data_IF_987594742745
#
_entry.id   IF_987594742745
#
_cell.length_a   1.000
_cell.length_b   1.000
_cell.length_c   1.000
_cell.angle_alpha   90.00
_cell.angle_beta   90.00
_cell.angle_gamma   90.00
#
_symmetry.space_group_name_H-M   'P 1'
#
loop_
_entity.id
_entity.type
_entity.pdbx_description
1 polymer ?
#
# COMPACT_ATOMS: atom_id res chain seq x y z
N UNK A 1 -6.14 -5.42 10.39
CA UNK A 1 -6.81 -4.69 10.83
C UNK A 1 -6.19 -3.78 9.57
N UNK A 2 -6.98 -2.92 9.13
CA UNK A 2 -6.11 -1.81 8.20
C UNK A 2 -6.75 -0.21 8.81
N UNK A 3 -5.69 0.22 8.75
CA UNK A 3 -5.41 1.91 9.07
C UNK A 3 -5.79 2.26 7.38
N UNK A 4 -6.07 4.17 6.91
CA UNK A 4 -5.64 4.35 6.38
C UNK A 4 -5.37 5.88 7.03
N UNK A 5 -4.10 6.52 5.89
CA UNK A 5 -3.52 7.73 6.15
C UNK A 5 -3.75 8.52 4.83
N UNK A 6 -3.75 10.15 4.68
CA UNK A 6 -3.38 10.40 3.81
C UNK A 6 -2.30 11.13 3.81
N UNK A 7 -1.47 11.26 2.90
CA UNK A 7 0.19 11.59 1.94
C UNK A 7 -0.13 13.18 1.46
N UNK A 8 0.32 14.45 2.54
CA UNK A 8 0.36 15.26 1.91
C UNK A 8 1.49 15.49 0.87
N UNK A 9 1.47 17.05 0.61
CA UNK A 9 2.51 17.06 -0.91
C UNK A 9 3.73 17.74 0.09
N UNK A 10 4.02 17.39 1.18
CA UNK A 10 5.42 17.82 1.81
C UNK A 10 6.49 17.08 1.36
N UNK A 11 7.71 17.90 0.97
CA UNK A 11 8.64 17.07 0.47
C UNK A 11 9.11 15.85 1.64
N UNK A 12 9.32 16.45 3.14
CA UNK A 12 9.31 15.55 4.22
C UNK A 12 8.26 14.05 3.84
N UNK A 13 7.18 14.03 3.77
CA UNK A 13 6.21 13.26 3.78
C UNK A 13 6.56 12.05 2.59
N UNK A 14 6.71 12.96 1.49
CA UNK A 14 6.88 12.33 -0.34
C UNK A 14 7.81 12.00 0.08
N UNK A 15 9.55 12.11 0.50
CA UNK A 15 10.40 11.72 1.03
C UNK A 15 10.43 10.53 2.10
N UNK A 16 9.79 10.44 2.89
CA UNK A 16 9.99 9.09 4.02
C UNK A 16 8.60 8.15 3.69
N UNK A 17 7.72 8.27 2.96
CA UNK A 17 7.06 7.62 1.77
C UNK A 17 7.75 6.74 0.68
N UNK A 18 8.81 7.40 0.24
CA UNK A 18 10.00 7.06 -1.04
C UNK A 18 10.95 6.51 -0.68
N UNK A 19 11.19 6.63 1.17
CA UNK A 19 12.22 5.73 1.50
C UNK A 19 11.69 4.56 2.32
N UNK A 20 10.42 4.04 2.66
CA UNK A 20 9.85 2.89 3.04
C UNK A 20 10.76 1.64 2.82
N UNK A 21 11.46 1.29 1.75
CA UNK A 21 12.08 0.38 1.59
C UNK A 21 13.32 0.22 2.11
N UNK A 22 14.57 1.04 2.39
CA UNK A 22 15.06 0.81 3.18
C UNK A 22 15.49 0.70 4.46
N UNK A 23 14.44 0.07 5.12
CA UNK A 23 14.49 -0.41 6.38
C UNK A 23 14.89 0.01 7.40
N UNK A 24 15.43 1.61 7.52
CA UNK A 24 15.90 2.51 8.70
C UNK A 24 15.00 2.48 9.79
N UNK A 25 14.95 1.93 10.92
CA UNK A 25 14.33 1.44 11.99
C UNK A 25 12.83 1.04 12.28
N UNK A 26 12.40 -0.16 11.03
CA UNK A 26 11.39 -0.60 10.82
C UNK A 26 11.13 -2.11 10.64
N UNK A 27 12.65 -2.71 10.64
CA UNK A 27 12.21 -4.49 10.58
C UNK A 27 13.50 -4.96 12.16
N UNK A 28 13.31 -4.52 12.83
CA UNK A 28 14.32 -5.31 13.82
C UNK A 28 14.16 -6.61 13.95
N UNK A 29 12.80 -7.33 13.60
CA UNK A 29 12.59 -9.28 13.98
C UNK A 29 13.65 -9.63 12.85
N UNK A 30 13.49 -9.29 12.13
CA UNK A 30 13.82 -9.61 10.26
C UNK A 30 15.32 -10.05 10.46
N UNK A 31 16.07 -11.19 10.32
CA UNK A 31 17.61 -11.14 9.99
C UNK A 31 18.05 -11.18 8.96
N UNK A 32 17.65 -9.84 7.97
CA UNK A 32 18.03 -9.97 6.68
C UNK A 32 18.08 -8.52 6.26
N UNK A 33 17.12 -7.54 7.01
CA UNK A 33 16.97 -6.11 7.12
C UNK A 33 15.67 -6.08 6.65
N UNK A 34 15.21 -5.00 5.74
CA UNK A 34 14.59 -5.01 5.07
C UNK A 34 14.34 -4.86 3.62
N UNK A 35 12.87 -5.74 2.93
CA UNK A 35 12.90 -6.45 1.53
C UNK A 35 12.40 -4.86 0.78
N UNK A 36 12.75 -5.01 -0.42
CA UNK A 36 12.49 -3.94 -1.46
C UNK A 36 10.63 -3.82 -1.45
N UNK A 37 10.41 -2.86 -1.68
CA UNK A 37 8.79 -2.77 -1.70
C UNK A 37 8.83 -3.23 -3.46
N UNK A 38 7.42 -3.70 -3.46
CA UNK A 38 7.05 -3.87 -4.86
C UNK A 38 5.54 -3.27 -5.46
N UNK A 39 6.10 -3.08 -6.53
CA UNK A 39 4.61 -2.52 -7.50
C UNK A 39 3.98 -3.95 -7.72
N UNK A 40 2.57 -3.32 -7.31
CA UNK A 40 1.11 -3.89 -7.73
C UNK A 40 -0.17 -2.70 -8.17
N UNK A 41 -0.94 -3.69 -9.04
CA UNK A 41 -2.32 -3.14 -9.64
C UNK A 41 -2.31 -2.67 -11.21
N UNK A 42 -3.14 -2.53 -11.80
CA UNK A 42 -2.79 -2.75 -13.49
C UNK A 42 -2.97 -1.37 -13.41
N UNK A 43 -2.83 -0.12 -12.45
CA UNK A 43 -2.43 1.05 -12.73
C UNK A 43 -0.45 0.84 -12.97
N UNK A 44 -0.57 0.39 -12.36
CA UNK A 44 1.74 -0.18 -11.70
C UNK A 44 1.79 -0.65 -13.48
N UNK A 45 0.98 -1.79 -14.26
CA UNK A 45 1.60 -2.50 -15.15
C UNK A 45 1.13 -1.39 -16.07
N UNK A 46 0.46 -0.84 -16.38
CA UNK A 46 -0.11 0.19 -17.82
C UNK A 46 1.06 1.48 -17.79
N UNK A 47 1.80 1.83 -16.75
CA UNK A 47 3.10 2.31 -16.42
C UNK A 47 3.96 1.83 -16.53
N UNK A 48 4.03 0.55 -16.33
CA UNK A 48 5.58 -0.30 -17.29
C UNK A 48 6.26 -0.50 -15.99
N UNK A 49 5.75 -0.43 -14.48
CA UNK A 49 6.18 -0.76 -13.34
C UNK A 49 6.47 -2.37 -12.80
N UNK A 50 6.84 -2.81 -12.93
CA UNK A 50 7.09 -4.20 -12.37
C UNK A 50 7.97 -4.24 -11.63
N UNK A 51 7.51 -5.25 -10.80
CA UNK A 51 8.71 -5.68 -9.81
C UNK A 51 9.18 -4.67 -8.28
N UNK A 52 10.55 -4.70 -8.22
CA UNK A 52 10.69 -3.93 -7.18
C UNK A 52 10.53 -2.16 -7.43
N UNK A 53 10.20 -1.58 -6.18
CA UNK A 53 9.67 -0.42 -6.31
C UNK A 53 11.00 0.38 -5.89
N UNK A 54 11.41 1.04 -7.11
CA UNK A 54 12.68 2.55 -6.93
C UNK A 54 12.11 3.47 -6.14
N UNK A 55 12.69 4.15 -5.07
CA UNK A 55 12.36 5.22 -4.46
C UNK A 55 12.02 6.31 -5.25
N UNK A 56 13.01 6.63 -6.14
CA UNK A 56 12.96 7.73 -7.34
C UNK A 56 11.32 7.69 -8.36
N UNK A 57 11.21 6.40 -8.26
CA UNK A 57 9.90 5.97 -9.32
C UNK A 57 8.77 6.69 -8.18
N UNK A 58 8.51 6.07 -6.80
CA UNK A 58 7.90 6.34 -6.16
C UNK A 58 7.48 7.52 -5.53
N UNK A 59 8.70 8.45 -5.49
CA UNK A 59 8.90 10.15 -5.40
C UNK A 59 8.01 10.99 -6.78
N UNK A 60 8.86 10.01 -7.36
CA UNK A 60 7.75 11.00 -9.01
C UNK A 60 6.29 10.66 -8.90
N UNK A 61 5.93 9.71 -8.58
CA UNK A 61 4.38 9.09 -8.69
C UNK A 61 3.75 9.93 -7.63
N UNK A 62 4.19 10.23 -6.64
CA UNK A 62 3.89 10.84 -5.23
C UNK A 62 3.45 12.38 -5.54
N UNK A 63 4.76 12.91 -6.27
CA UNK A 63 4.66 13.65 -6.90
C UNK A 63 3.75 14.48 -8.28
N UNK A 64 2.75 13.05 -8.27
CA UNK A 64 2.05 13.26 -9.60
C UNK A 64 3.01 13.35 -11.21
N UNK A 65 4.34 12.90 -11.15
CA UNK A 65 4.43 13.12 -12.32
C UNK A 65 5.02 11.39 -13.09
N UNK A 66 5.23 11.32 -14.20
CA UNK A 66 5.69 9.60 -14.58
C UNK A 66 7.02 9.32 -14.04
N UNK A 67 6.94 7.77 -14.12
CA UNK A 67 8.24 7.59 -13.55
C UNK A 67 9.73 7.98 -13.93
N UNK A 68 9.75 8.26 -14.89
CA UNK A 68 10.89 9.02 -15.66
C UNK A 68 11.03 10.68 -15.20
N UNK A 69 9.90 11.23 -14.47
CA UNK A 69 9.86 12.42 -13.67
C UNK A 69 9.60 13.70 -14.65
N UNK A 70 9.28 13.13 -16.13
CA UNK A 70 9.70 14.24 -17.20
C UNK A 70 8.31 14.44 -17.59
N UNK A 71 7.13 13.90 -17.11
CA UNK A 71 5.58 14.30 -17.99
C UNK A 71 4.94 14.35 -16.20
N UNK A 72 3.47 15.32 -16.31
CA UNK A 72 2.44 15.37 -15.26
C UNK A 72 1.77 14.34 -15.73
N UNK A 73 1.34 13.88 -14.66
CA UNK A 73 0.24 12.75 -14.93
C UNK A 73 -0.91 13.27 -13.80
N UNK A 74 -0.92 14.52 -12.88
CA UNK A 74 -1.88 14.86 -12.08
C UNK A 74 -1.64 16.51 -12.32
N UNK A 75 -2.67 17.20 -12.64
CA UNK A 75 -3.15 18.81 -13.01
C UNK A 75 -2.82 18.98 -11.34
N UNK A 76 -1.95 19.89 -11.19
CA UNK A 76 -2.27 20.67 -9.77
C UNK A 76 -3.79 21.38 -9.88
N UNK A 77 -4.71 21.90 -9.13
CA UNK A 77 -5.81 22.92 -9.12
C UNK A 77 -4.75 24.09 -8.59
N UNK A 78 -5.32 25.05 -9.33
CA UNK A 78 -5.01 26.54 -9.42
C UNK A 78 -5.74 26.88 -7.77
N UNK A 79 -5.01 27.79 -6.58
CA UNK A 79 -5.14 28.01 -5.57
C UNK A 79 -5.15 27.66 -4.68
N UNK A 80 -5.51 27.60 -3.07
CA UNK A 80 -4.93 27.24 -2.07
C UNK A 80 -5.01 25.92 -1.46
N UNK A 81 -5.50 25.26 -2.24
CA UNK A 81 -5.73 23.51 -1.85
C UNK A 81 -4.67 22.82 -2.27
N UNK A 82 -4.38 22.66 -1.54
CA UNK A 82 -3.30 21.21 -1.26
C UNK A 82 -3.40 20.25 -1.85
N UNK A 83 -2.71 19.69 -2.50
CA UNK A 83 -3.14 18.76 -3.37
C UNK A 83 -2.78 17.35 -2.05
N UNK A 84 -3.40 16.11 -2.22
CA UNK A 84 -2.61 14.86 -1.54
C UNK A 84 -2.24 14.20 -2.03
N UNK A 85 -0.76 13.89 -2.41
CA UNK A 85 0.56 13.23 -3.16
C UNK A 85 -0.30 11.30 -3.16
N UNK A 86 -0.85 11.42 -1.88
CA UNK A 86 -1.59 9.88 -2.01
C UNK A 86 -2.23 9.29 -0.82
N UNK A 87 -2.17 7.81 -0.74
CA UNK A 87 -2.31 7.61 0.71
C UNK A 87 -1.68 6.18 1.26
N UNK A 88 -1.93 5.96 2.55
CA UNK A 88 -0.74 4.92 2.93
C UNK A 88 -2.58 4.28 3.06
N UNK A 89 -2.30 2.49 2.91
CA UNK A 89 -3.04 1.51 3.37
C UNK A 89 -2.27 0.80 4.10
N UNK A 90 -2.30 0.99 5.21
CA UNK A 90 -1.20 -0.29 6.11
C UNK A 90 -2.12 -1.19 6.43
N UNK A 91 -2.18 -2.51 5.85
CA UNK A 91 -2.69 -3.89 6.82
C UNK A 91 -1.49 -4.31 7.46
N UNK A 92 -2.70 -4.51 8.92
CA UNK A 92 -1.43 -5.13 9.96
C UNK A 92 -2.09 -6.51 10.14
N UNK A 93 -1.27 -7.55 10.48
CA UNK A 93 -1.96 -8.67 10.74
C UNK A 93 -1.95 -8.95 11.96
N UNK A 94 -3.20 -9.76 12.48
CA UNK A 94 -3.54 -10.31 13.90
C UNK A 94 -1.89 -10.74 15.21
N UNK A 95 -2.36 -9.41 15.91
CA UNK A 95 -1.11 -9.87 16.96
C UNK A 95 -0.66 -11.16 17.10
N UNK A 96 -1.50 -11.81 17.38
CA UNK A 96 -1.23 -13.79 17.52
C UNK A 96 -0.70 -14.17 16.56
N UNK A 97 -0.38 -13.72 15.33
CA UNK A 97 0.00 -14.14 14.16
C UNK A 97 1.45 -13.80 13.73
N UNK A 98 1.29 -12.42 14.32
CA UNK A 98 2.99 -11.45 13.99
C UNK A 98 3.91 -12.35 15.30
N UNK A 99 3.17 -12.56 16.43
CA UNK A 99 3.80 -12.98 17.83
C UNK A 99 4.57 -14.84 17.31
N UNK A 100 3.44 -15.30 16.70
CA UNK A 100 4.25 -16.58 16.01
C UNK A 100 5.00 -16.27 14.89
N UNK A 101 5.06 -15.60 13.82
CA UNK A 101 5.86 -15.15 13.07
C UNK A 101 7.22 -15.19 13.56
N UNK A 102 6.89 -14.48 15.00
CA UNK A 102 8.97 -13.92 15.53
C UNK A 102 8.82 -15.34 16.22
N UNK A 103 8.73 -16.10 16.16
CA UNK A 103 8.58 -17.51 17.21
C UNK A 103 8.80 -18.39 16.14
N UNK A 104 8.85 -18.45 14.82
CA UNK A 104 8.42 -19.30 13.74
C UNK A 104 10.10 -19.43 13.37
N UNK A 105 10.26 -21.03 13.10
CA UNK A 105 11.58 -21.09 11.89
C UNK A 105 11.82 -20.36 10.63
N UNK A 106 12.46 -20.14 9.41
CA UNK A 106 12.57 -19.06 9.17
C UNK A 106 11.89 -20.22 7.62
N UNK A 107 11.41 -21.14 7.32
CA UNK A 107 10.46 -21.84 6.52
C UNK A 107 8.89 -21.62 6.49
N UNK A 108 8.69 -21.16 8.19
CA UNK A 108 7.18 -21.11 8.38
C UNK A 108 6.93 -20.12 8.28
N UNK A 109 7.84 -18.71 8.71
CA UNK A 109 8.11 -17.39 8.29
C UNK A 109 7.59 -16.85 7.16
N UNK A 110 8.56 -17.25 5.97
CA UNK A 110 8.39 -17.34 4.48
C UNK A 110 6.80 -17.63 4.36
N UNK A 111 6.53 -19.04 4.75
CA UNK A 111 5.15 -19.58 4.43
C UNK A 111 4.39 -18.21 4.68
N UNK A 112 4.11 -17.81 6.22
CA UNK A 112 3.13 -16.37 6.70
C UNK A 112 3.43 -15.50 5.73
N UNK A 113 4.59 -15.08 5.47
CA UNK A 113 4.53 -14.20 4.44
C UNK A 113 3.95 -14.23 3.37
N UNK A 114 4.04 -15.11 2.63
CA UNK A 114 3.90 -15.69 1.42
C UNK A 114 2.17 -15.43 1.42
N UNK A 115 1.86 -15.79 2.26
CA UNK A 115 0.32 -16.18 2.51
C UNK A 115 -0.31 -14.94 2.49
N UNK A 116 0.02 -14.23 3.37
CA UNK A 116 -0.28 -13.03 4.27
C UNK A 116 -0.03 -12.02 2.73
N UNK A 117 0.92 -12.00 1.96
CA UNK A 117 0.64 -11.39 0.83
C UNK A 117 -0.38 -11.57 -0.19
N UNK A 118 -0.37 -13.07 -0.59
CA UNK A 118 -1.31 -13.21 -1.28
C UNK A 118 -2.71 -12.62 -0.79
N UNK A 119 -3.02 -12.67 0.44
CA UNK A 119 -4.26 -11.99 1.32
C UNK A 119 -4.55 -10.93 0.85
N UNK A 120 -3.05 -9.88 0.78
CA UNK A 120 -3.09 -8.94 0.88
C UNK A 120 -3.37 -7.98 -0.64
N UNK A 121 -2.97 -8.82 -1.86
CA UNK A 121 -2.94 -9.18 -3.09
C UNK A 121 -4.12 -9.07 -3.61
N UNK A 122 -5.18 -9.78 -2.78
CA UNK A 122 -6.24 -10.41 -3.50
C UNK A 122 -7.43 -9.09 -2.67
N UNK A 123 -6.80 -8.47 -1.67
CA UNK A 123 -7.57 -7.48 -1.12
C UNK A 123 -7.51 -6.14 -1.51
N UNK A 124 -6.04 -5.87 -2.25
CA UNK A 124 -6.09 -4.85 -3.18
C UNK A 124 -6.58 -4.68 -4.84
N UNK A 125 -6.85 -6.12 -5.12
CA UNK A 125 -7.85 -6.24 -6.68
C UNK A 125 -9.24 -5.94 -6.24
N UNK A 126 -9.95 -5.91 -5.30
CA UNK A 126 -11.15 -5.58 -4.59
C UNK A 126 -11.12 -4.05 -4.40
N UNK A 127 -9.80 -3.44 -4.42
CA UNK A 127 -9.84 -1.91 -4.02
C UNK A 127 -9.72 -1.67 -5.06
N UNK A 128 -9.20 -1.97 -6.65
CA UNK A 128 -9.13 -1.68 -7.94
C UNK A 128 -10.22 -1.36 -8.26
N UNK A 129 -11.38 -3.00 -8.11
CA UNK A 129 -12.84 -2.93 -8.02
C UNK A 129 -13.38 -1.57 -7.85
N UNK A 130 -13.63 -1.56 -6.50
CA UNK A 130 -14.59 -0.88 -5.95
C UNK A 130 -14.27 0.97 -5.71
N UNK A 131 -12.39 0.82 -5.37
CA UNK A 131 -12.09 2.32 -5.65
C UNK A 131 -11.48 2.41 -6.61
N UNK A 132 -11.34 1.98 -7.85
CA UNK A 132 -10.59 2.68 -9.02
C UNK A 132 -11.44 3.52 -9.85
N UNK A 133 -11.76 4.44 -9.24
CA UNK A 133 -12.37 5.92 -9.63
C UNK A 133 -11.98 7.42 -10.28
N UNK A 134 -11.84 7.64 -11.49
CA UNK A 134 -11.40 8.89 -11.44
C UNK A 134 -12.47 10.15 -11.37
N UNK A 135 -12.36 10.49 -11.39
CA UNK A 135 -13.38 12.41 -11.76
C UNK A 135 -12.92 12.98 -13.17
N UNK A 136 -13.84 13.52 -13.98
CA UNK A 136 -13.98 14.52 -15.15
C UNK A 136 -14.82 15.05 -15.87
N UNK A 137 -13.98 16.57 -15.97
CA UNK A 137 -14.84 17.45 -16.91
C UNK A 137 -15.46 18.49 -15.36
N UNK A 138 -15.77 19.51 -15.75
CA UNK A 138 -16.70 20.48 -14.80
C UNK A 138 -16.97 19.79 -13.33
N UNK A 139 -16.41 20.59 -12.36
CA UNK A 139 -16.84 19.92 -11.26
C UNK A 139 -16.79 18.41 -10.85
N UNK A 140 -15.92 17.44 -11.84
CA UNK A 140 -15.91 16.82 -11.94
C UNK A 140 -16.81 15.65 -11.59
N UNK A 141 -18.17 16.02 -12.24
CA UNK A 141 -19.24 15.18 -12.63
C UNK A 141 -19.16 13.72 -12.99
N UNK A 142 -18.14 13.55 -14.33
CA UNK A 142 -17.72 12.43 -14.55
C UNK A 142 -17.34 11.02 -13.52
N UNK A 143 -17.68 10.12 -13.11
CA UNK A 143 -17.15 8.99 -12.81
C UNK A 143 -16.68 8.28 -13.34
N UNK A 144 -15.45 7.42 -13.47
CA UNK A 144 -15.11 6.79 -14.66
C UNK A 144 -14.37 5.56 -14.03
N UNK A 145 -14.15 4.56 -14.12
CA UNK A 145 -13.14 3.70 -14.22
C UNK A 145 -12.00 3.70 -13.94
N UNK A 146 -11.03 3.28 -13.22
CA UNK A 146 -9.67 3.89 -13.42
C UNK A 146 -8.73 2.84 -12.72
N UNK A 147 -7.73 2.78 -13.59
CA UNK A 147 -6.49 1.82 -12.78
C UNK A 147 -5.41 2.47 -11.44
N UNK A 148 -5.54 2.03 -10.32
CA UNK A 148 -4.74 1.71 -8.99
C UNK A 148 -3.02 1.71 -9.42
N UNK A 149 -2.64 2.29 -8.85
CA UNK A 149 -1.33 1.99 -8.77
C UNK A 149 -1.09 1.55 -7.21
N UNK A 150 0.04 0.75 -6.96
CA UNK A 150 -0.08 0.36 -5.46
C UNK A 150 1.64 0.20 -5.41
N UNK A 151 2.21 0.75 -4.08
CA UNK A 151 3.76 0.03 -3.52
C UNK A 151 3.85 -0.17 -1.88
N UNK A 152 3.91 -1.93 -2.42
CA UNK A 152 3.54 -2.74 -1.25
C UNK A 152 4.88 -3.00 -0.53
N UNK A 153 5.09 -2.28 0.41
CA UNK A 153 6.19 -2.61 2.07
C UNK A 153 6.06 -3.26 2.88
N UNK A 154 6.59 -4.31 3.61
CA UNK A 154 6.15 -5.02 4.15
C UNK A 154 7.27 -5.10 5.64
N UNK A 155 6.98 -5.07 7.17
CA UNK A 155 7.61 -4.04 8.08
C UNK A 155 6.85 -5.85 9.07
N UNK A 156 7.85 -5.81 10.41
CA UNK A 156 8.10 -6.18 11.34
C UNK A 156 7.91 -5.41 12.97
N UNK A 157 7.72 -4.12 12.86
CA UNK A 157 7.72 -3.59 14.22
C UNK A 157 6.83 -2.76 14.31
N UNK A 158 6.12 -2.50 15.41
CA UNK A 158 5.24 -1.34 15.98
C UNK A 158 6.16 -0.08 15.92
N UNK A 159 5.39 0.67 15.83
CA UNK A 159 5.71 2.50 16.02
C UNK A 159 6.68 2.28 17.27
N UNK A 160 8.25 2.29 17.31
CA UNK A 160 9.02 2.14 18.92
C UNK A 160 8.18 3.29 19.76
N UNK A 161 8.56 3.65 21.19
CA UNK A 161 8.76 4.38 22.07
C UNK A 161 10.09 4.55 22.37
N UNK A 162 10.30 5.97 22.69
CA UNK A 162 11.29 6.44 22.94
C UNK A 162 11.96 5.24 24.29
N UNK A 163 13.01 4.66 24.32
CA UNK A 163 13.55 4.02 25.25
C UNK A 163 12.77 2.52 25.76
N UNK A 164 12.24 2.36 24.69
CA UNK A 164 11.43 0.95 24.70
C UNK A 164 11.92 0.18 23.41
N UNK A 165 11.99 -1.11 23.51
CA UNK A 165 12.02 -2.28 22.40
C UNK A 165 10.78 -2.05 21.68
N UNK A 166 11.05 -1.71 20.22
CA UNK A 166 9.57 -1.88 19.51
C UNK A 166 8.73 -3.34 19.78
N UNK A 167 7.54 -3.93 19.81
CA UNK A 167 6.52 -4.54 19.85
C UNK A 167 6.56 -5.06 18.25
N UNK A 168 6.31 -6.32 18.20
CA UNK A 168 6.50 -7.71 16.92
C UNK A 168 4.96 -6.84 16.33
N UNK A 169 4.99 -6.24 15.22
CA UNK A 169 4.25 -6.01 14.26
C UNK A 169 3.96 -6.62 12.95
N UNK A 170 3.77 -7.32 12.47
CA UNK A 170 4.00 -7.85 10.86
C UNK A 170 2.30 -7.36 9.99
N UNK A 171 3.34 -6.17 9.01
CA UNK A 171 2.18 -5.34 8.11
C UNK A 171 2.92 -5.09 7.21
N UNK A 172 1.65 -4.54 6.58
CA UNK A 172 2.15 -4.11 4.88
C UNK A 172 1.37 -2.16 4.45
N UNK A 173 2.78 -1.63 4.35
CA UNK A 173 2.62 -0.06 3.77
C UNK A 173 2.20 -0.67 2.50
N UNK A 174 0.85 -0.60 2.09
CA UNK A 174 0.51 -0.07 0.71
C UNK A 174 0.34 1.45 0.18
N UNK A 175 1.21 1.74 -0.27
CA UNK A 175 1.22 3.08 -0.58
C UNK A 175 0.81 3.35 -1.73
N UNK A 176 -0.29 4.31 -1.85
CA UNK A 176 -1.63 4.30 -3.11
C UNK A 176 -1.00 5.82 -3.57
N UNK A 177 -0.70 6.14 -4.40
CA UNK A 177 0.16 7.52 -5.12
C UNK A 177 -1.97 7.85 -5.68
N UNK A 178 -2.10 9.40 -5.35
CA UNK A 178 -3.19 9.91 -6.14
C UNK A 178 -3.05 10.71 -7.20
N UNK A 179 -2.78 9.64 -8.23
CA UNK A 179 -2.76 9.16 -9.60
C UNK A 179 -3.08 7.93 -9.90
N UNK A 180 -3.70 8.19 -11.10
CA UNK A 180 -4.76 6.89 -11.59
C UNK A 180 -4.78 6.75 -13.22
N UNK A 181 -4.27 5.69 -13.72
CA UNK A 181 -4.49 5.68 -15.41
C UNK A 181 -5.82 4.97 -16.17
N UNK A 182 -6.81 6.07 -16.72
CA UNK A 182 -7.99 5.76 -17.04
C UNK A 182 -7.55 4.33 -18.39
N UNK A 183 -9.26 4.24 -18.43
CA UNK A 183 -9.18 3.37 -19.65
C UNK A 183 -8.84 4.05 -21.19
N UNK A 184 -9.03 5.35 -21.26
CA UNK A 184 -8.83 5.61 -22.59
C UNK A 184 -7.07 5.83 -22.59
N UNK A 185 -6.01 5.89 -21.38
CA UNK A 185 -4.87 5.63 -21.32
C UNK A 185 -4.32 7.30 -20.89
N UNK A 186 -5.41 7.86 -20.32
CA UNK A 186 -5.03 9.49 -19.79
C UNK A 186 -5.29 8.82 -18.41
N UNK A 187 -4.39 10.14 -17.39
CA UNK A 187 -4.31 9.92 -16.34
C UNK A 187 -4.57 11.42 -15.28
N UNK A 188 -5.05 10.75 -14.03
CA UNK A 188 -5.73 11.95 -13.51
C UNK A 188 -5.70 11.62 -11.71
N UNK A 189 -6.26 12.62 -11.17
CA UNK A 189 -6.30 12.02 -9.76
C UNK A 189 -7.26 11.35 -9.05
N UNK A 190 -6.92 10.32 -8.53
CA UNK A 190 -7.74 9.36 -7.67
C UNK A 190 -9.30 9.94 -7.04
N UNK A 191 -10.80 9.79 -7.32
CA UNK A 191 -11.67 9.67 -6.14
C UNK A 191 -11.54 9.32 -4.99
N UNK A 192 -10.69 9.28 -3.98
CA UNK A 192 -10.49 8.90 -3.05
C UNK A 192 -11.96 8.54 -2.31
N UNK A 193 -12.67 9.62 -1.91
CA UNK A 193 -13.84 9.41 -0.96
C UNK A 193 -14.19 7.91 -0.69
N UNK A 194 -14.75 7.04 -1.58
CA UNK A 194 -14.84 5.60 -1.51
C UNK A 194 -13.92 5.14 0.00
N UNK A 195 -12.20 5.35 -0.60
CA UNK A 195 -11.80 4.85 0.36
C UNK A 195 -12.09 5.06 1.96
N UNK A 196 -12.59 6.45 2.22
CA UNK A 196 -12.27 6.97 3.24
C UNK A 196 -14.14 6.67 4.56
N UNK A 197 -15.03 6.30 3.73
CA UNK A 197 -16.29 5.72 4.06
C UNK A 197 -15.92 4.64 5.61
N UNK A 198 -16.96 5.25 6.34
CA UNK A 198 -15.80 3.81 7.56
C UNK A 198 -16.80 2.39 7.28
N UNK A 199 -17.81 2.40 6.26
CA UNK A 199 -18.42 0.78 5.96
C UNK A 199 -17.01 0.41 4.78
N UNK A 200 -16.64 1.24 3.88
CA UNK A 200 -15.64 0.45 3.10
C UNK A 200 -14.49 0.34 4.31
N UNK A 201 -13.38 0.84 4.53
CA UNK A 201 -12.42 0.37 5.43
C UNK A 201 -12.75 -0.64 6.42
N UNK A 202 -13.81 -0.49 6.98
CA UNK A 202 -14.16 -1.31 7.91
C UNK A 202 -14.45 -3.09 7.16
N UNK A 203 -15.24 -3.05 6.08
CA UNK A 203 -14.68 -4.35 5.23
C UNK A 203 -13.96 -4.22 4.33
N UNK A 204 -12.76 -3.68 3.78
CA UNK A 204 -11.25 -4.15 3.69
C UNK A 204 -10.84 -4.75 4.19
N UNK A 205 -10.62 -3.87 5.63
CA UNK A 205 -10.08 -4.36 6.73
C UNK A 205 -10.61 -6.00 7.31
N UNK A 206 -11.70 -6.35 7.30
CA UNK A 206 -12.51 -7.66 7.79
C UNK A 206 -11.43 -8.51 6.36
N UNK A 207 -12.19 -8.04 5.36
CA UNK A 207 -11.48 -8.90 4.06
C UNK A 207 -10.02 -9.63 3.99
N UNK A 208 -9.21 -8.48 4.12
CA UNK A 208 -7.96 -8.69 4.41
C UNK A 208 -7.55 -10.11 5.76
N UNK A 209 -8.10 -10.08 7.07
CA UNK A 209 -8.50 -10.35 8.01
C UNK A 209 -8.77 -12.36 7.58
N UNK A 210 -10.24 -12.19 7.07
CA UNK A 210 -10.57 -13.64 6.81
C UNK A 210 -10.00 -14.13 5.47
N UNK A 211 -9.23 -13.69 4.83
CA UNK A 211 -8.15 -14.08 3.71
C UNK A 211 -6.96 -14.30 4.13
N UNK A 212 -6.21 -13.70 5.42
CA UNK A 212 -5.20 -14.03 5.97
C UNK A 212 -5.71 -15.68 6.49
N UNK A 213 -6.90 -15.53 7.08
CA UNK A 213 -6.91 -16.63 8.45
C UNK A 213 -7.16 -18.14 7.44
N UNK A 214 -8.05 -17.69 6.10
CA UNK A 214 -8.49 -19.04 5.49
C UNK A 214 -7.05 -19.80 4.96
N UNK A 215 -6.00 -18.46 4.17
CA UNK A 215 -4.77 -18.93 4.28
C UNK A 215 -4.15 -19.51 4.92
N UNK A 216 -4.01 -19.04 6.03
CA UNK A 216 -3.35 -19.88 7.09
C UNK A 216 -3.69 -21.22 7.68
N UNK A 217 -4.87 -21.36 7.75
CA UNK A 217 -5.74 -22.62 8.29
C UNK A 217 -5.30 -23.75 7.49
N UNK A 218 -5.00 -23.45 6.26
CA UNK A 218 -5.03 -24.82 5.11
C UNK A 218 -3.66 -25.03 5.15
N UNK A 219 -2.50 -24.97 6.16
CA UNK A 219 -0.98 -25.52 6.01
C UNK A 219 -0.87 -25.83 7.59
N UNK A 220 -1.06 -25.75 8.39
CA UNK A 220 -1.50 -25.94 9.79
C UNK A 220 -1.84 -27.69 10.23
N UNK A 221 -2.65 -27.70 9.37
CA UNK A 221 -2.99 -29.26 9.13
C UNK A 221 -2.52 -30.39 8.63
N UNK A 222 -1.36 -30.10 7.86
CA UNK A 222 -0.37 -30.80 7.43
C UNK A 222 1.09 -31.02 7.81
N UNK A 223 1.13 -30.49 9.37
CA UNK A 223 2.24 -30.76 10.18
C UNK A 223 1.76 -31.47 11.14
N UNK A 224 1.91 -32.82 11.00
CA UNK A 224 1.66 -33.61 12.18
C UNK A 224 1.86 -35.28 11.58
#
# INVERSE_FOLDING_TARGET
MLSIKAIGESKTEVSYYGALGRGENQDYYSEGGSRPGIFFGPGANALGLIGEVQESVLKNLLEGLSPDGQKRLVQKRAGTIVRRAGFDLTFSLPKSVSVAWVTADRTTREEIDRRAQAALEKTLDVIQELCGVARRGKDGLIQESAKLVFAIFSHDTARGLPGHLPDVNRHFHCVLPNLVVREDGTTGALDARPLFTRRMKMALGSLFRVRTRAKLSVGIASVN
#
